data_IF_197050729697
#
_entry.id   IF_197050729697
#
_cell.length_a   1.000
_cell.length_b   1.000
_cell.length_c   1.000
_cell.angle_alpha   90.00
_cell.angle_beta   90.00
_cell.angle_gamma   90.00
#
_symmetry.space_group_name_H-M   'P 1'
#
loop_
_entity.id
_entity.type
_entity.pdbx_description
1 polymer ?
#
# COMPACT_ATOMS: atom_id res chain seq x y z
N UNK A 1 -76.57 -46.92 27.39
CA UNK A 1 -76.40 -46.53 25.90
C UNK A 1 -75.16 -46.61 25.72
N UNK A 2 -74.42 -47.27 24.60
CA UNK A 2 -73.70 -47.65 23.99
C UNK A 2 -73.50 -47.05 22.60
N UNK A 3 -72.71 -46.66 22.41
CA UNK A 3 -72.23 -45.89 20.74
C UNK A 3 -70.32 -46.67 20.74
N UNK A 4 -70.33 -47.89 19.74
CA UNK A 4 -68.89 -47.94 18.95
C UNK A 4 -69.12 -46.67 18.04
N UNK A 5 -67.55 -46.77 17.83
CA UNK A 5 -67.26 -46.38 16.21
C UNK A 5 -66.26 -46.29 15.98
N UNK A 6 -64.98 -46.85 15.25
CA UNK A 6 -63.90 -47.14 15.13
C UNK A 6 -63.95 -46.66 13.44
N UNK A 7 -63.33 -45.61 13.21
CA UNK A 7 -62.39 -45.27 11.61
C UNK A 7 -61.30 -45.06 11.83
N UNK A 8 -60.18 -45.73 10.96
CA UNK A 8 -58.70 -45.67 10.70
C UNK A 8 -59.03 -44.74 9.42
N UNK A 9 -57.92 -43.52 9.33
CA UNK A 9 -57.24 -43.21 8.49
C UNK A 9 -55.96 -42.30 8.63
N UNK A 10 -54.84 -42.98 8.42
CA UNK A 10 -54.17 -42.88 6.98
C UNK A 10 -52.66 -41.49 7.47
N UNK A 11 -51.46 -41.33 6.99
CA UNK A 11 -50.62 -40.86 7.26
C UNK A 11 -50.23 -39.90 6.03
N UNK A 12 -50.55 -38.70 6.41
CA UNK A 12 -49.94 -37.70 5.55
C UNK A 12 -49.01 -36.86 6.00
N UNK A 13 -47.84 -36.72 5.27
CA UNK A 13 -46.85 -35.55 5.88
C UNK A 13 -47.17 -34.40 5.33
N UNK A 14 -47.77 -33.65 5.93
CA UNK A 14 -47.86 -32.55 5.88
C UNK A 14 -46.31 -31.65 5.77
N UNK A 15 -45.90 -31.35 4.74
CA UNK A 15 -44.05 -31.09 4.49
C UNK A 15 -45.20 -29.25 4.80
N UNK A 16 -44.80 -28.33 5.80
CA UNK A 16 -44.77 -27.16 6.03
C UNK A 16 -44.68 -26.20 5.34
N UNK A 17 -45.44 -25.21 4.79
CA UNK A 17 -44.97 -24.13 3.89
C UNK A 17 -43.57 -23.67 4.27
N UNK A 18 -42.56 -23.76 3.34
CA UNK A 18 -41.61 -22.78 3.32
C UNK A 18 -41.23 -21.95 4.34
N UNK A 19 -39.71 -22.66 4.57
CA UNK A 19 -38.60 -21.51 5.18
C UNK A 19 -37.97 -20.76 4.68
N UNK A 20 -38.51 -19.42 4.54
CA UNK A 20 -37.96 -18.42 3.94
C UNK A 20 -36.80 -18.01 5.23
N UNK A 21 -35.62 -19.06 4.61
CA UNK A 21 -34.34 -17.99 5.21
C UNK A 21 -34.21 -16.78 4.35
N UNK A 22 -34.60 -15.88 5.04
CA UNK A 22 -34.02 -14.54 5.24
C UNK A 22 -32.29 -14.57 5.44
N UNK A 23 -31.52 -14.83 4.61
CA UNK A 23 -30.35 -14.09 4.35
C UNK A 23 -30.53 -12.57 4.26
N UNK A 24 -30.75 -12.13 4.93
CA UNK A 24 -30.54 -10.42 5.16
C UNK A 24 -29.40 -10.38 5.69
N UNK A 25 -28.99 -9.29 5.05
CA UNK A 25 -27.15 -9.72 4.95
C UNK A 25 -26.37 -10.60 4.59
N UNK A 26 -26.64 -11.65 3.38
CA UNK A 26 -25.57 -11.62 2.23
C UNK A 26 -24.04 -10.26 2.75
N UNK A 27 -23.70 -11.02 3.36
CA UNK A 27 -22.36 -9.67 3.71
C UNK A 27 -21.86 -9.35 2.72
N UNK A 28 -22.26 -7.99 2.33
CA UNK A 28 -21.76 -7.40 0.98
C UNK A 28 -20.03 -6.80 1.73
N UNK A 29 -19.44 -7.50 1.84
CA UNK A 29 -17.96 -7.25 2.17
C UNK A 29 -17.47 -6.59 0.27
N UNK A 30 -18.06 -5.07 0.64
CA UNK A 30 -18.17 -4.38 -0.76
C UNK A 30 -16.33 -4.00 -0.11
N UNK A 31 -15.24 -4.85 -0.93
CA UNK A 31 -13.64 -4.82 -1.00
C UNK A 31 -13.81 -4.16 -2.07
N UNK A 32 -13.56 -2.65 -1.78
CA UNK A 32 -13.24 -1.35 -2.39
C UNK A 32 -12.00 -2.16 -3.15
N UNK A 33 -11.90 -2.09 -4.24
CA UNK A 33 -10.26 -2.34 -5.02
C UNK A 33 -9.51 -0.85 -4.81
N UNK A 34 -9.54 0.14 -4.16
CA UNK A 34 -9.31 1.30 -3.95
C UNK A 34 -8.23 0.46 -2.46
N UNK A 35 -8.69 -0.63 -1.88
CA UNK A 35 -8.01 -0.94 -0.55
C UNK A 35 -6.80 -1.78 -0.23
N UNK A 36 -6.28 -2.43 -1.36
CA UNK A 36 -4.90 -3.04 -1.76
C UNK A 36 -3.71 -2.00 -2.26
N UNK A 37 -4.37 -1.24 -2.74
CA UNK A 37 -3.12 0.27 -3.06
C UNK A 37 -2.65 0.70 -2.14
N UNK A 38 -3.62 1.11 -1.13
CA UNK A 38 -3.49 1.91 0.16
C UNK A 38 -2.87 1.11 0.70
N UNK A 39 -2.95 0.00 1.17
CA UNK A 39 -2.32 -1.01 2.33
C UNK A 39 -0.59 -0.95 1.60
N UNK A 40 -1.04 -1.69 0.60
CA UNK A 40 0.83 -1.17 -0.31
C UNK A 40 1.86 -0.03 0.01
N UNK A 41 1.22 1.40 -0.18
CA UNK A 41 1.73 2.27 0.02
C UNK A 41 2.30 2.32 1.28
N UNK A 42 1.35 2.31 2.42
CA UNK A 42 1.58 1.91 3.91
C UNK A 42 2.54 0.97 4.29
N UNK A 43 3.00 -0.32 3.77
CA UNK A 43 3.76 -0.65 3.97
C UNK A 43 5.33 -0.54 3.72
N UNK A 44 5.36 0.09 1.99
CA UNK A 44 6.24 0.59 1.46
C UNK A 44 7.04 1.87 2.53
N UNK A 45 5.91 2.56 2.78
CA UNK A 45 6.71 3.62 3.39
C UNK A 45 7.06 3.09 4.76
N UNK A 46 6.38 2.19 5.66
CA UNK A 46 6.86 1.54 7.34
C UNK A 46 8.26 1.07 6.84
N UNK A 47 8.59 0.22 5.37
CA UNK A 47 9.44 -0.31 5.07
C UNK A 47 10.84 0.71 4.94
N UNK A 48 10.62 1.61 3.97
CA UNK A 48 11.69 3.11 4.27
C UNK A 48 11.63 3.63 5.05
N UNK A 49 10.62 4.00 6.43
CA UNK A 49 11.55 4.09 7.31
C UNK A 49 12.05 3.74 8.62
N UNK A 50 12.26 2.04 8.42
CA UNK A 50 13.20 1.10 8.76
C UNK A 50 14.27 0.87 8.31
N UNK A 51 14.05 1.27 7.22
CA UNK A 51 15.82 1.02 6.08
C UNK A 51 16.47 2.82 6.71
N UNK A 52 15.75 3.43 6.72
CA UNK A 52 15.75 5.29 7.52
C UNK A 52 16.66 4.93 8.35
N UNK A 53 15.60 4.67 9.66
CA UNK A 53 16.80 4.10 10.53
C UNK A 53 17.89 3.29 11.09
N UNK A 54 18.22 2.61 10.45
CA UNK A 54 18.86 1.34 10.34
C UNK A 54 20.14 1.99 9.45
N UNK A 55 19.78 2.94 8.06
CA UNK A 55 21.06 3.36 7.79
C UNK A 55 21.54 4.57 8.47
N UNK A 56 20.67 5.54 9.60
CA UNK A 56 20.89 6.30 10.28
C UNK A 56 21.41 5.77 11.53
N UNK A 57 21.33 4.41 12.42
CA UNK A 57 21.60 3.79 12.74
C UNK A 57 23.13 3.09 12.42
N UNK A 58 23.67 2.51 11.87
CA UNK A 58 24.87 1.70 10.85
C UNK A 58 25.88 2.74 11.21
N UNK A 59 26.92 2.33 11.59
CA UNK A 59 28.28 3.00 11.98
C UNK A 59 29.05 2.90 10.86
N UNK A 60 29.01 1.97 9.95
CA UNK A 60 29.49 1.64 8.65
C UNK A 60 27.89 1.98 7.53
N UNK A 61 27.96 3.18 6.86
CA UNK A 61 26.77 3.32 5.58
C UNK A 61 27.05 2.70 4.82
N UNK A 62 28.08 2.17 4.09
CA UNK A 62 28.90 1.62 2.84
C UNK A 62 28.52 0.31 2.96
N UNK A 63 28.74 -0.63 4.40
CA UNK A 63 28.44 -1.72 4.52
C UNK A 63 27.10 -2.15 4.50
N UNK A 64 26.30 -0.80 5.10
CA UNK A 64 24.81 -1.40 5.69
C UNK A 64 24.21 -1.11 4.11
N UNK A 65 24.44 -0.09 3.48
CA UNK A 65 24.23 -0.14 1.73
C UNK A 65 23.89 -1.23 1.28
N UNK A 66 25.29 -2.37 1.73
CA UNK A 66 25.70 -3.76 0.45
C UNK A 66 24.98 -4.59 1.17
N UNK A 67 24.98 -4.70 2.25
CA UNK A 67 24.02 -5.52 3.44
C UNK A 67 22.65 -5.84 2.93
N UNK A 68 21.81 -4.26 2.19
CA UNK A 68 20.61 -4.13 2.21
C UNK A 68 20.45 -4.69 0.58
N UNK A 69 21.57 -4.84 0.19
CA UNK A 69 21.39 -4.63 -1.62
C UNK A 69 21.53 -4.19 -2.47
N UNK A 70 21.84 -2.50 -2.03
CA UNK A 70 21.80 -1.45 -2.99
C UNK A 70 23.23 -1.46 -4.13
N UNK A 71 22.57 -1.29 -5.07
CA UNK A 71 23.78 -1.76 -6.20
C UNK A 71 24.67 -0.40 -5.64
N UNK A 72 25.68 -0.20 -5.87
CA UNK A 72 26.58 0.67 -5.79
C UNK A 72 26.95 1.09 -7.78
N UNK A 73 26.56 0.47 -8.52
CA UNK A 73 26.83 0.58 -9.61
C UNK A 73 25.81 -0.09 -10.78
N UNK A 74 24.94 0.53 -11.61
CA UNK A 74 23.89 -0.08 -12.72
C UNK A 74 24.47 0.63 -13.97
N UNK A 75 23.86 -0.03 -15.43
CA UNK A 75 24.14 1.15 -16.22
C UNK A 75 22.97 2.05 -16.30
N UNK A 76 23.70 2.78 -16.88
CA UNK A 76 22.54 4.03 -17.31
C UNK A 76 22.27 4.22 -19.11
N UNK A 77 21.20 4.72 -19.19
CA UNK A 77 20.75 4.59 -20.20
C UNK A 77 21.40 5.15 -21.46
N UNK A 78 23.05 5.76 -21.46
CA UNK A 78 23.77 6.12 -22.34
C UNK A 78 24.76 5.08 -22.49
N UNK A 79 24.46 3.64 -21.85
CA UNK A 79 25.28 2.58 -21.87
C UNK A 79 26.73 2.85 -21.07
N UNK A 80 26.41 3.88 -20.46
CA UNK A 80 28.18 4.09 -19.47
C UNK A 80 27.63 3.57 -18.02
N UNK A 81 28.57 2.94 -17.42
CA UNK A 81 28.01 2.48 -16.20
C UNK A 81 28.00 3.70 -15.04
N UNK A 82 26.99 3.62 -14.23
CA UNK A 82 27.11 5.07 -12.98
C UNK A 82 27.55 4.51 -12.03
N UNK A 83 27.75 5.79 -10.93
CA UNK A 83 28.29 5.09 -9.89
C UNK A 83 27.13 6.29 -8.70
N UNK A 84 27.43 5.48 -7.42
CA UNK A 84 26.66 5.70 -6.25
C UNK A 84 27.50 6.74 -5.86
N UNK A 85 27.38 8.02 -5.44
CA UNK A 85 27.75 8.91 -5.50
C UNK A 85 27.30 9.83 -4.19
N UNK A 86 26.23 9.58 -3.52
CA UNK A 86 25.45 10.36 -2.71
C UNK A 86 23.80 9.61 -2.18
N UNK A 87 23.94 9.55 -0.76
CA UNK A 87 22.57 9.28 -0.03
C UNK A 87 22.24 10.12 1.10
N UNK A 88 20.99 10.54 0.21
CA UNK A 88 20.54 11.55 1.24
C UNK A 88 19.46 11.39 1.74
N UNK A 89 19.06 12.15 3.08
CA UNK A 89 17.85 12.16 3.37
C UNK A 89 17.15 13.17 3.76
N UNK A 90 15.80 13.67 3.37
CA UNK A 90 15.38 14.72 3.73
C UNK A 90 14.13 14.42 4.63
N UNK A 91 13.64 15.23 5.67
CA UNK A 91 12.61 15.63 6.21
C UNK A 91 11.36 16.55 5.56
N UNK A 92 10.49 16.17 5.58
CA UNK A 92 8.95 16.59 4.42
C UNK A 92 7.65 17.12 5.34
N UNK A 93 7.15 17.68 5.45
CA UNK A 93 5.48 18.03 5.84
C UNK A 93 4.82 18.25 4.87
N UNK A 94 3.52 17.32 4.60
CA UNK A 94 2.26 18.30 4.01
C UNK A 94 1.62 18.85 5.31
N UNK A 95 1.55 20.05 4.21
CA UNK A 95 1.02 21.08 5.37
C UNK A 95 -0.48 21.19 5.03
N UNK A 96 -1.06 20.70 3.58
CA UNK A 96 -2.32 21.15 3.00
C UNK A 96 -2.19 20.41 1.96
N UNK A 97 -3.48 21.11 0.98
CA UNK A 97 -4.21 20.36 -0.17
C UNK A 97 -4.48 21.77 -1.25
N UNK A 98 -4.24 21.83 -2.50
CA UNK A 98 -4.87 22.27 -3.23
C UNK A 98 -5.69 21.66 -4.53
N UNK A 99 -6.97 22.24 -4.69
CA UNK A 99 -7.10 21.30 -5.62
C UNK A 99 -7.76 22.23 -7.18
N UNK A 100 -8.17 22.34 -8.61
CA UNK A 100 -8.72 23.41 -9.51
C UNK A 100 -10.02 23.64 -8.84
N UNK A 101 -10.56 24.52 -8.85
CA UNK A 101 -11.92 24.99 -8.51
C UNK A 101 -12.94 24.69 -9.78
N UNK A 102 -13.93 24.14 -9.96
CA UNK A 102 -15.00 23.60 -10.59
C UNK A 102 -15.14 24.55 -11.88
N UNK A 103 -14.64 24.62 -13.34
CA UNK A 103 -15.02 26.03 -14.54
C UNK A 103 -14.46 27.21 -14.16
N UNK A 104 -13.44 27.43 -13.28
CA UNK A 104 -12.44 28.70 -13.13
C UNK A 104 -10.86 28.11 -13.28
N UNK A 105 -10.42 29.27 -13.10
CA UNK A 105 -9.01 29.30 -13.09
C UNK A 105 -7.99 29.69 -11.68
N UNK A 106 -9.33 29.68 -10.50
CA UNK A 106 -9.06 29.44 -9.41
C UNK A 106 -8.81 28.24 -8.41
N UNK A 107 -7.80 28.49 -7.55
CA UNK A 107 -7.39 27.43 -6.58
C UNK A 107 -8.20 27.45 -5.23
N UNK A 108 -8.58 25.97 -4.85
CA UNK A 108 -9.57 25.95 -3.65
C UNK A 108 -8.40 25.03 -3.02
N UNK A 109 -8.12 25.90 -1.92
CA UNK A 109 -6.50 25.76 -0.76
C UNK A 109 -7.37 25.16 0.54
N UNK A 110 -6.64 24.09 1.29
CA UNK A 110 -7.07 22.94 2.18
C UNK A 110 -6.06 23.06 3.19
N UNK A 111 -6.14 23.99 3.86
CA UNK A 111 -4.95 23.19 5.01
C UNK A 111 -5.37 22.36 6.12
N UNK A 112 -4.63 21.74 6.41
CA UNK A 112 -4.64 20.92 7.18
C UNK A 112 -4.89 21.08 8.82
N UNK A 113 -5.78 20.16 9.59
CA UNK A 113 -5.30 20.58 10.78
C UNK A 113 -3.68 20.38 11.52
N UNK A 114 -3.51 20.81 12.32
CA UNK A 114 -2.21 20.60 12.72
C UNK A 114 -1.76 19.23 13.30
N UNK A 115 -2.92 18.64 13.76
CA UNK A 115 -2.35 17.04 14.10
C UNK A 115 -2.25 16.46 13.09
N UNK A 116 -2.90 16.78 11.73
CA UNK A 116 -3.20 16.08 11.06
C UNK A 116 -1.47 16.24 10.07
N UNK A 117 -1.08 17.03 10.25
CA UNK A 117 0.54 17.58 9.48
C UNK A 117 1.79 16.70 10.34
N UNK A 118 1.64 15.35 9.51
CA UNK A 118 3.16 14.35 9.82
C UNK A 118 4.40 14.43 9.04
N UNK A 119 5.22 14.18 10.15
CA UNK A 119 6.72 14.27 9.57
C UNK A 119 6.37 13.19 8.77
N UNK A 120 7.45 12.78 7.51
CA UNK A 120 7.70 12.16 6.65
C UNK A 120 9.00 12.08 6.35
N UNK A 121 10.04 11.08 6.34
CA UNK A 121 11.19 11.29 5.68
C UNK A 121 11.52 10.43 4.84
N UNK A 122 12.02 11.33 3.35
CA UNK A 122 12.34 10.27 2.33
C UNK A 122 13.81 10.36 2.32
N UNK A 123 14.56 9.20 1.33
CA UNK A 123 16.22 9.43 0.73
C UNK A 123 16.05 9.33 -0.34
N UNK A 124 17.02 9.39 -0.96
CA UNK A 124 17.25 9.69 -2.09
C UNK A 124 18.76 9.11 -2.89
N UNK A 125 19.00 8.28 -3.67
CA UNK A 125 20.55 7.97 -4.07
C UNK A 125 20.51 8.26 -5.52
N UNK A 126 21.89 8.89 -5.29
CA UNK A 126 22.02 9.94 -6.85
C UNK A 126 23.34 8.74 -7.26
N UNK A 127 23.23 8.42 -8.34
CA UNK A 127 23.85 7.94 -9.44
C UNK A 127 24.29 8.70 -10.06
N UNK A 128 26.10 8.86 -11.01
CA UNK A 128 26.23 9.53 -11.67
C UNK A 128 27.17 9.11 -12.52
N UNK A 129 27.13 8.77 -13.95
CA UNK A 129 28.32 8.58 -15.20
C UNK A 129 28.86 10.00 -15.38
N UNK A 130 29.88 9.91 -16.61
CA UNK A 130 30.31 11.37 -17.17
C UNK A 130 29.28 11.52 -17.63
N UNK A 131 28.20 11.74 -18.04
CA UNK A 131 27.18 11.85 -19.21
C UNK A 131 25.66 12.58 -18.55
N UNK A 132 25.45 11.86 -17.14
CA UNK A 132 24.36 11.47 -16.30
C UNK A 132 24.48 11.65 -15.32
N UNK A 133 23.31 12.07 -14.69
CA UNK A 133 22.52 12.02 -13.13
C UNK A 133 21.16 11.32 -13.09
N UNK A 134 21.28 10.50 -12.01
CA UNK A 134 20.22 9.77 -11.71
C UNK A 134 20.25 10.09 -10.43
N UNK A 135 18.66 10.61 -9.84
CA UNK A 135 18.27 10.18 -8.56
C UNK A 135 17.34 9.22 -8.37
N UNK A 136 17.28 8.57 -7.62
CA UNK A 136 16.00 7.36 -7.13
C UNK A 136 16.04 7.48 -5.47
N UNK A 137 14.64 7.45 -5.67
CA UNK A 137 14.15 7.80 -3.98
C UNK A 137 13.82 6.00 -3.75
N UNK A 138 14.13 6.00 -2.30
CA UNK A 138 14.02 4.75 -1.65
C UNK A 138 12.69 3.76 -1.54
N UNK A 139 11.67 4.83 -1.48
CA UNK A 139 10.13 3.85 -1.96
C UNK A 139 10.21 3.52 -3.44
N UNK A 140 10.42 4.17 -4.70
CA UNK A 140 10.81 3.43 -5.75
C UNK A 140 11.66 2.34 -6.28
N UNK A 141 12.47 2.89 -5.27
CA UNK A 141 13.48 0.87 -5.51
C UNK A 141 13.08 -0.33 -4.63
N UNK A 142 11.85 0.14 -3.21
CA UNK A 142 11.78 -0.98 -2.76
C UNK A 142 10.32 -1.31 -3.70
N UNK A 143 10.01 -0.62 -4.24
CA UNK A 143 8.48 -1.25 -5.00
C UNK A 143 9.13 -1.63 -6.19
N UNK A 144 9.94 -1.47 -6.93
CA UNK A 144 10.41 -2.18 -7.87
C UNK A 144 11.40 -3.70 -7.23
N UNK A 145 11.80 -4.25 -6.44
CA UNK A 145 12.20 -4.95 -5.55
C UNK A 145 11.33 -6.07 -5.04
N UNK A 146 9.70 -5.19 -4.77
CA UNK A 146 8.72 -5.74 -4.11
C UNK A 146 7.92 -6.97 -5.22
N UNK A 147 8.31 -5.74 -6.70
CA UNK A 147 7.53 -6.17 -7.53
C UNK A 147 8.34 -7.74 -8.65
N UNK A 148 9.78 -7.48 -8.49
CA UNK A 148 10.41 -8.74 -8.91
C UNK A 148 10.13 -9.91 -8.27
N UNK A 149 9.51 -10.53 -8.99
CA UNK A 149 9.27 -12.27 -8.61
C UNK A 149 10.67 -12.60 -8.55
N UNK A 150 10.81 -13.05 -7.46
CA UNK A 150 12.23 -13.75 -6.56
C UNK A 150 12.54 -14.96 -7.33
N UNK A 151 13.32 -14.90 -8.02
CA UNK A 151 14.04 -16.11 -8.83
C UNK A 151 14.98 -16.53 -7.70
N UNK A 152 14.69 -17.16 -7.25
CA UNK A 152 15.12 -18.54 -6.01
C UNK A 152 15.69 -19.67 -7.45
#
# INVERSE_FOLDING_TARGET
>A
MSHHHYHSHDHDHHHGPGHNHHHAADHLHSHVNGSHGRERQEELHMLAANFIDGFRAAEDKTSYLRIAGIDFQRPGEDGLMMNLVDASIASNWQIGTASPAFASRELVYMPFPGNMVSHRENMTFTYVSLTNRLDIDLISLLEDRLDEPTKG
#
